data_IF_721527605159
#
_entry.id   IF_721527605159
#
_cell.length_a   1.000
_cell.length_b   1.000
_cell.length_c   1.000
_cell.angle_alpha   90.00
_cell.angle_beta   90.00
_cell.angle_gamma   90.00
#
_symmetry.space_group_name_H-M   'P 1'
#
loop_
_entity.id
_entity.type
_entity.pdbx_description
1 polymer ?
#
# COMPACT_ATOMS: atom_id res chain seq x y z
N UNK A 1 54.28 15.88 -17.00
CA UNK A 1 53.13 15.81 -16.72
C UNK A 1 53.38 14.20 -15.62
N UNK A 2 52.86 14.46 -14.21
CA UNK A 2 53.40 13.65 -13.74
C UNK A 2 51.85 12.58 -13.56
N UNK A 3 52.87 11.65 -13.75
CA UNK A 3 51.65 10.26 -13.43
C UNK A 3 50.88 10.44 -12.64
N UNK A 4 51.54 10.27 -11.20
CA UNK A 4 51.00 10.55 -9.59
C UNK A 4 49.46 11.08 -9.79
N UNK A 5 49.56 12.83 -10.72
CA UNK A 5 48.52 13.60 -10.92
C UNK A 5 47.20 13.07 -11.14
N UNK A 6 47.93 12.11 -12.51
CA UNK A 6 46.71 11.51 -13.35
C UNK A 6 45.94 10.00 -12.48
N UNK A 7 46.55 9.75 -12.25
CA UNK A 7 46.11 8.24 -11.32
C UNK A 7 45.25 8.64 -10.18
N UNK A 8 45.39 9.80 -9.26
CA UNK A 8 44.98 10.42 -8.10
C UNK A 8 43.51 11.07 -8.54
N UNK A 9 43.77 11.83 -10.04
CA UNK A 9 42.25 12.43 -10.99
C UNK A 9 41.11 11.06 -11.09
N UNK A 10 42.11 9.98 -11.69
CA UNK A 10 41.23 9.04 -12.02
C UNK A 10 40.50 8.29 -10.64
N UNK A 11 41.25 8.21 -9.50
CA UNK A 11 40.58 8.08 -8.61
C UNK A 11 39.64 8.69 -7.81
N UNK A 12 39.63 9.98 -7.86
CA UNK A 12 39.06 10.44 -7.15
C UNK A 12 37.35 10.72 -7.98
N UNK A 13 37.71 10.64 -9.22
CA UNK A 13 36.53 10.33 -10.31
C UNK A 13 35.96 9.68 -10.36
N UNK A 14 36.67 7.76 -10.11
CA UNK A 14 36.00 6.46 -9.66
C UNK A 14 35.01 6.73 -8.63
N UNK A 15 35.60 7.65 -7.21
CA UNK A 15 35.24 7.66 -6.11
C UNK A 15 34.12 8.17 -6.24
N UNK A 16 33.93 9.33 -6.86
CA UNK A 16 32.45 10.14 -7.12
C UNK A 16 31.23 9.45 -7.94
N UNK A 17 31.73 8.57 -9.03
CA UNK A 17 31.05 8.12 -9.65
C UNK A 17 30.56 7.02 -8.69
N UNK A 18 30.88 6.02 -8.17
CA UNK A 18 30.74 4.54 -7.05
C UNK A 18 30.09 5.33 -5.85
N UNK A 19 30.21 6.19 -5.05
CA UNK A 19 29.68 6.96 -4.28
C UNK A 19 28.10 7.04 -4.93
N UNK A 20 27.51 7.78 -6.39
CA UNK A 20 26.83 8.42 -7.14
C UNK A 20 26.23 6.94 -7.28
N UNK A 21 26.24 6.01 -7.62
CA UNK A 21 25.51 4.92 -8.20
C UNK A 21 25.48 4.15 -6.84
N UNK A 22 26.16 4.25 -5.85
CA UNK A 22 25.87 3.43 -4.50
C UNK A 22 24.61 4.36 -3.74
N UNK A 23 24.49 5.83 -3.74
CA UNK A 23 23.62 6.31 -3.16
C UNK A 23 22.10 6.17 -4.28
N UNK A 24 22.20 5.91 -5.21
CA UNK A 24 21.15 5.71 -6.46
C UNK A 24 20.50 4.57 -6.01
N UNK A 25 21.30 3.38 -6.31
CA UNK A 25 20.61 2.35 -5.43
C UNK A 25 20.02 2.02 -4.03
N UNK A 26 20.75 2.80 -3.32
CA UNK A 26 20.08 2.73 -1.78
C UNK A 26 18.75 3.50 -1.87
N UNK A 27 18.31 3.94 -2.95
CA UNK A 27 17.46 5.45 -2.73
C UNK A 27 16.15 4.35 -3.82
N UNK A 28 16.97 3.48 -4.80
CA UNK A 28 16.27 2.66 -5.50
C UNK A 28 15.60 1.28 -4.59
N UNK A 29 16.32 0.82 -3.95
CA UNK A 29 16.11 0.05 -2.64
C UNK A 29 14.84 0.24 -2.07
N UNK A 30 14.88 1.11 -1.37
CA UNK A 30 14.33 2.14 -0.18
C UNK A 30 12.98 2.16 -0.85
N UNK A 31 12.79 3.27 -2.05
CA UNK A 31 11.77 3.04 -2.69
C UNK A 31 10.82 1.86 -3.12
N UNK A 32 11.64 0.61 -3.49
CA UNK A 32 10.91 -0.41 -4.04
C UNK A 32 10.50 -1.11 -3.13
N UNK A 33 11.05 -1.29 -1.64
CA UNK A 33 10.59 -1.79 -0.07
C UNK A 33 9.42 -1.01 0.28
N UNK A 34 9.18 0.41 -0.21
CA UNK A 34 8.01 1.52 0.11
C UNK A 34 7.10 0.78 -0.60
N UNK A 35 6.75 0.45 -1.97
CA UNK A 35 6.38 0.07 -3.10
C UNK A 35 5.92 -1.53 -2.20
N UNK A 36 6.67 -1.95 -2.43
CA UNK A 36 6.01 -3.56 -1.85
C UNK A 36 5.35 -3.63 -0.55
N UNK A 37 5.95 -2.71 -0.06
CA UNK A 37 4.85 -2.83 1.66
C UNK A 37 3.41 -2.09 0.98
N UNK A 38 3.41 -1.10 0.90
CA UNK A 38 1.99 -0.35 0.12
C UNK A 38 1.38 -1.62 -0.63
N UNK A 39 1.82 -2.24 -1.68
CA UNK A 39 1.20 -2.97 -2.57
C UNK A 39 0.56 -4.37 -1.44
N UNK A 40 1.31 -4.48 -0.62
CA UNK A 40 0.74 -5.69 0.53
C UNK A 40 -0.17 -4.84 1.73
N UNK A 41 -0.24 -3.77 1.41
CA UNK A 41 -1.31 -3.13 2.12
C UNK A 41 -2.74 -3.26 1.52
N UNK A 42 -2.55 -2.94 -0.06
CA UNK A 42 -3.85 -2.47 -0.69
C UNK A 42 -3.99 -4.10 -1.42
N UNK A 43 -3.39 -5.04 -0.87
CA UNK A 43 -4.18 -6.44 -1.53
C UNK A 43 -4.20 -6.76 -0.47
N UNK A 44 -3.92 -6.49 1.11
CA UNK A 44 -4.96 -7.20 1.74
C UNK A 44 -6.30 -6.65 2.33
N UNK A 45 -6.25 -5.39 2.03
CA UNK A 45 -7.85 -4.06 2.11
C UNK A 45 -8.19 -4.72 0.84
N UNK A 46 -8.01 -4.97 0.23
CA UNK A 46 -9.02 -5.51 -1.48
C UNK A 46 -9.19 -6.75 -0.90
N UNK A 47 -8.67 -7.95 -0.39
CA UNK A 47 -9.04 -8.88 0.25
C UNK A 47 -10.34 -8.48 1.44
N UNK A 48 -10.03 -8.18 2.67
CA UNK A 48 -10.64 -7.53 3.52
C UNK A 48 -11.93 -7.36 2.70
N UNK A 49 -11.91 -6.08 1.74
CA UNK A 49 -13.44 -5.99 1.02
C UNK A 49 -14.02 -6.38 0.27
N UNK A 50 -13.12 -8.07 -0.33
CA UNK A 50 -14.17 -8.47 -1.16
C UNK A 50 -14.98 -9.69 -0.25
N UNK A 51 -14.09 -9.82 0.90
CA UNK A 51 -14.74 -11.12 1.27
C UNK A 51 -15.72 -10.39 3.00
N UNK A 52 -15.73 -9.47 3.18
CA UNK A 52 -16.55 -8.79 3.75
C UNK A 52 -17.58 -8.69 3.43
N UNK A 53 -17.95 -7.90 1.68
CA UNK A 53 -19.35 -7.41 1.06
C UNK A 53 -19.69 -8.82 0.85
N UNK A 54 -19.07 -10.25 0.22
CA UNK A 54 -19.44 -11.24 0.04
C UNK A 54 -20.30 -11.80 1.46
N UNK A 55 -19.79 -11.49 2.70
CA UNK A 55 -20.82 -12.15 3.70
C UNK A 55 -21.82 -10.87 4.31
N UNK A 56 -22.06 -10.01 3.13
CA UNK A 56 -23.04 -9.09 3.75
C UNK A 56 -23.37 -8.04 4.76
N UNK A 57 -22.02 -7.92 5.13
CA UNK A 57 -22.07 -7.11 6.24
C UNK A 57 -21.92 -8.03 7.89
N UNK A 58 -22.31 -9.36 7.72
CA UNK A 58 -22.51 -10.32 9.02
C UNK A 58 -20.84 -10.22 9.44
N UNK A 59 -20.81 -9.88 10.87
CA UNK A 59 -19.57 -10.14 11.29
C UNK A 59 -18.23 -9.93 11.21
N UNK A 60 -18.75 -8.40 10.82
CA UNK A 60 -17.26 -7.71 10.45
C UNK A 60 -16.76 -7.33 11.52
N UNK A 61 -15.42 -7.27 11.72
CA UNK A 61 -14.89 -6.98 12.66
C UNK A 61 -14.68 -5.16 12.72
N UNK A 62 -14.27 -4.25 13.76
CA UNK A 62 -14.18 -3.17 13.49
C UNK A 62 -12.99 -2.62 13.23
N UNK A 63 -12.00 -4.14 13.89
CA UNK A 63 -10.29 -3.76 13.39
C UNK A 63 -10.01 -5.35 12.74
N UNK A 64 -8.79 -5.09 11.88
CA UNK A 64 -8.20 -6.56 11.67
C UNK A 64 -6.79 -6.47 11.79
N UNK A 65 -5.96 -7.26 12.30
CA UNK A 65 -4.91 -7.14 12.55
C UNK A 65 -4.11 -8.32 11.69
N UNK A 66 -3.26 -8.07 10.70
CA UNK A 66 -2.36 -8.90 10.09
C UNK A 66 -1.18 -8.65 10.20
N UNK A 67 -0.50 -9.51 10.82
CA UNK A 67 1.24 -9.30 11.12
C UNK A 67 1.64 -7.84 11.69
N UNK A 68 0.52 -7.42 12.10
CA UNK A 68 0.90 -6.32 13.22
C UNK A 68 0.49 -5.04 12.55
N UNK A 69 0.20 -5.10 11.22
CA UNK A 69 -0.57 -3.99 10.45
C UNK A 69 -1.96 -4.37 11.08
N UNK A 70 -2.71 -3.21 11.47
CA UNK A 70 -4.18 -3.01 11.87
C UNK A 70 -4.81 -2.21 10.37
N UNK A 71 -5.78 -2.92 10.40
CA UNK A 71 -6.79 -2.43 9.59
C UNK A 71 -8.01 -2.24 9.97
N UNK A 72 -8.59 -0.35 9.94
CA UNK A 72 -9.88 -0.38 10.39
C UNK A 72 -11.05 -1.03 9.51
N UNK A 73 -12.22 -1.23 9.86
CA UNK A 73 -13.04 -1.19 8.82
C UNK A 73 -14.75 -0.90 9.28
N UNK A 74 -15.00 -0.44 8.37
CA UNK A 74 -16.78 0.63 8.82
C UNK A 74 -17.25 0.05 7.60
N UNK A 75 -18.43 -0.11 7.94
CA UNK A 75 -19.60 -0.70 6.73
C UNK A 75 -20.55 0.49 7.01
N UNK A 76 -21.43 0.77 5.82
CA UNK A 76 -22.28 1.99 5.71
C UNK A 76 -22.94 0.94 4.81
N UNK A 77 -23.81 1.09 5.68
CA UNK A 77 -25.10 0.72 4.64
C UNK A 77 -26.86 1.75 3.82
N UNK A 78 -26.63 1.73 2.55
CA UNK A 78 -27.34 2.99 2.11
C UNK A 78 -28.88 2.24 1.44
N UNK A 79 -29.48 2.99 2.04
CA UNK A 79 -31.41 2.21 0.80
C UNK A 79 -31.31 3.44 -0.31
N UNK A 80 -30.72 2.92 -1.74
CA UNK A 80 -31.07 3.40 -2.61
C UNK A 80 -32.38 3.70 -3.18
N UNK A 81 -33.18 2.70 -2.84
CA UNK A 81 -34.56 2.15 -3.69
C UNK A 81 -34.85 0.75 -2.69
N UNK A 82 -36.56 0.81 -3.17
CA UNK A 82 -37.32 -0.41 -2.57
C UNK A 82 -36.75 -1.77 -2.41
N UNK A 83 -35.44 -1.68 -3.53
CA UNK A 83 -35.26 -3.22 -4.03
C UNK A 83 -33.87 -3.12 -3.72
N UNK A 84 -32.95 -2.01 -3.49
CA UNK A 84 -31.50 -2.00 -3.87
C UNK A 84 -31.15 -1.58 -2.59
N UNK A 85 -30.08 -2.09 -2.03
CA UNK A 85 -29.37 -1.29 -0.83
C UNK A 85 -27.80 -1.36 -1.47
N UNK A 86 -27.04 -0.53 -1.18
CA UNK A 86 -25.78 -0.30 -1.07
C UNK A 86 -24.81 -0.36 -0.07
N UNK A 87 -24.16 -1.49 -0.10
CA UNK A 87 -22.84 -1.71 1.58
C UNK A 87 -21.96 -0.96 0.66
N UNK A 88 -21.54 -0.08 1.51
CA UNK A 88 -19.73 0.10 1.32
C UNK A 88 -19.04 0.14 2.66
N UNK A 89 -17.96 -0.48 2.02
CA UNK A 89 -16.77 -0.77 3.07
C UNK A 89 -15.55 0.03 2.59
N UNK A 90 -15.32 0.71 4.00
CA UNK A 90 -14.61 1.36 4.17
C UNK A 90 -13.25 0.79 5.18
N UNK A 91 -12.39 0.60 4.09
CA UNK A 91 -10.86 -0.07 5.40
C UNK A 91 -9.49 0.80 5.19
N UNK A 92 -9.57 1.92 6.38
CA UNK A 92 -8.55 2.26 6.94
C UNK A 92 -7.36 1.49 6.58
N UNK A 93 -6.34 1.57 6.20
CA UNK A 93 -4.49 1.24 5.88
C UNK A 93 -4.02 1.67 6.84
N UNK A 94 -3.02 0.98 7.37
CA UNK A 94 -1.92 0.84 8.66
C UNK A 94 -1.14 2.63 8.45
N UNK A 95 -1.28 3.37 6.19
CA UNK A 95 -0.70 4.38 6.53
C UNK A 95 -1.21 5.56 6.74
N UNK A 96 -2.49 5.52 7.18
CA UNK A 96 -3.74 6.35 6.62
C UNK A 96 -4.71 6.18 5.92
N UNK A 97 -4.27 5.78 4.96
CA UNK A 97 -4.77 5.45 3.34
C UNK A 97 -6.40 4.80 3.76
N UNK A 98 -7.33 5.19 2.77
CA UNK A 98 -8.79 4.37 3.03
C UNK A 98 -8.55 3.88 1.57
N UNK A 99 -9.61 2.66 1.60
CA UNK A 99 -10.27 2.38 0.30
C UNK A 99 -11.28 1.87 0.42
N UNK A 100 -12.35 2.23 -0.64
CA UNK A 100 -14.03 2.21 -0.41
C UNK A 100 -14.26 1.20 -1.33
N UNK A 101 -14.87 -0.05 -1.06
CA UNK A 101 -15.73 -1.02 -1.73
C UNK A 101 -17.15 -0.54 -1.36
N UNK A 102 -17.43 -0.88 -2.88
CA UNK A 102 -19.56 -0.84 -2.91
C UNK A 102 -19.99 -2.03 -3.45
N UNK A 103 -20.91 -2.31 -3.20
CA UNK A 103 -22.05 -3.15 -3.49
C UNK A 103 -23.71 -2.96 -3.24
N UNK A 104 -23.99 -3.05 -4.60
CA UNK A 104 -25.33 -2.95 -4.89
C UNK A 104 -25.84 -4.35 -4.78
N UNK A 105 -26.77 -4.58 -3.49
CA UNK A 105 -27.72 -5.69 -3.19
C UNK A 105 -29.07 -5.36 -3.35
N UNK A 106 -29.74 -6.39 -4.10
CA UNK A 106 -30.97 -6.57 -4.79
C UNK A 106 -32.31 -7.30 -3.33
N UNK A 107 -32.41 -6.24 -2.27
CA UNK A 107 -33.26 -6.86 -1.37
C UNK A 107 -34.96 -7.17 -1.88
N UNK A 108 -35.06 -8.49 -2.02
CA UNK A 108 -36.14 -8.61 -2.02
C UNK A 108 -37.37 -8.92 -1.12
#
# INVERSE_FOLDING_TARGET
MNKNGFILSDVLLAAVFGSFIFLSSAVLLHSSLDMVTKAKWIRTAAMLGRLYLEENGQHIPAMYDAGGDRYLLTMEKTVVSHRYSCHRLTVEMPDGRTKKFERFINER
#
